data_IF_312740497811
#
_entry.id   IF_312740497811
#
_cell.length_a   1.000
_cell.length_b   1.000
_cell.length_c   1.000
_cell.angle_alpha   90.00
_cell.angle_beta   90.00
_cell.angle_gamma   90.00
#
_symmetry.space_group_name_H-M   'P 1'
#
loop_
_entity.id
_entity.type
_entity.pdbx_description
1 polymer ?
#
# COMPACT_ATOMS: atom_id res chain seq x y z
N UNK A 1 -25.40 2.57 4.60
CA UNK A 1 -24.10 2.67 5.12
C UNK A 1 -23.44 3.53 6.32
N UNK A 2 -22.77 3.89 7.13
CA UNK A 2 -23.18 3.76 8.55
C UNK A 2 -21.89 5.31 8.91
N UNK A 3 -21.14 6.04 8.02
CA UNK A 3 -20.66 6.85 7.95
C UNK A 3 -19.10 6.44 8.47
N UNK A 4 -19.16 5.25 9.18
CA UNK A 4 -17.60 4.77 9.56
C UNK A 4 -16.50 4.50 8.37
N UNK A 5 -15.30 5.62 8.92
CA UNK A 5 -14.31 5.55 8.27
C UNK A 5 -13.83 4.34 8.12
N UNK A 6 -12.90 3.42 6.83
CA UNK A 6 -12.39 2.25 6.26
C UNK A 6 -10.62 2.37 6.42
N UNK A 7 -10.44 2.02 6.57
CA UNK A 7 -8.69 2.03 6.90
C UNK A 7 -8.08 1.06 6.13
N UNK A 8 -8.29 0.62 5.31
CA UNK A 8 -6.97 -1.29 4.89
C UNK A 8 -6.03 -0.79 5.21
N UNK A 9 -5.35 -2.03 5.87
CA UNK A 9 -4.02 -2.46 5.96
C UNK A 9 -3.88 -3.86 4.66
N UNK A 10 -3.24 -2.98 3.43
CA UNK A 10 -2.94 -3.92 2.41
C UNK A 10 -1.77 -4.24 2.37
N UNK A 11 -0.75 -4.29 3.58
CA UNK A 11 0.72 -4.64 3.41
C UNK A 11 0.99 -6.21 2.69
N UNK A 12 0.20 -6.92 3.10
CA UNK A 12 0.25 -8.71 2.52
C UNK A 12 -0.86 -8.82 0.94
N UNK A 13 -1.13 -7.57 0.24
CA UNK A 13 -1.84 -7.47 -0.55
C UNK A 13 -1.29 -7.17 -2.22
N UNK A 14 -0.81 -5.31 -1.69
CA UNK A 14 -0.21 -4.79 -2.55
C UNK A 14 0.86 -5.54 -2.95
N UNK A 15 1.01 -5.56 -4.44
CA UNK A 15 2.12 -6.00 -5.26
C UNK A 15 2.63 -7.47 -5.45
N UNK A 16 0.98 -8.01 -5.20
CA UNK A 16 0.71 -9.59 -5.59
C UNK A 16 -0.79 -9.97 -5.69
N UNK A 17 -1.22 -8.86 -5.43
CA UNK A 17 -3.19 -8.98 -5.89
C UNK A 17 -3.41 -7.87 -6.49
N UNK A 18 -4.74 -7.96 -7.19
CA UNK A 18 -5.07 -6.89 -7.72
C UNK A 18 -5.91 -6.05 -6.62
N UNK A 19 -5.31 -4.60 -6.40
CA UNK A 19 -5.84 -3.92 -5.52
C UNK A 19 -6.41 -2.73 -6.49
N UNK A 20 -8.15 -2.55 -6.29
CA UNK A 20 -8.34 -1.28 -6.56
C UNK A 20 -9.17 -0.71 -5.79
N UNK A 21 -8.67 0.55 -5.31
CA UNK A 21 -9.37 1.55 -4.14
C UNK A 21 -11.32 1.60 -4.35
N UNK A 22 -11.33 2.11 -5.36
CA UNK A 22 -12.57 1.64 -5.56
C UNK A 22 -13.36 0.85 -5.72
N UNK A 23 -13.04 -0.26 -5.98
CA UNK A 23 -13.64 -1.16 -5.87
C UNK A 23 -14.19 -1.91 -4.82
N UNK A 24 -12.75 -1.92 -3.81
CA UNK A 24 -12.84 -1.77 -2.09
C UNK A 24 -13.98 -0.68 -1.44
N UNK A 25 -13.39 0.40 -2.11
CA UNK A 25 -14.76 0.92 -1.33
C UNK A 25 -13.96 1.77 -0.05
N UNK A 26 -12.74 1.38 0.20
CA UNK A 26 -12.21 2.07 1.32
C UNK A 26 -11.58 3.98 1.20
N UNK A 27 -11.86 4.24 2.54
CA UNK A 27 -11.46 5.51 2.80
C UNK A 27 -9.97 5.75 2.83
N UNK A 28 -9.25 4.86 2.94
CA UNK A 28 -7.71 4.78 3.44
C UNK A 28 -7.06 3.51 3.01
N UNK A 29 -5.78 3.34 2.67
CA UNK A 29 -5.08 1.91 2.20
C UNK A 29 -3.94 2.32 2.78
N UNK A 30 -3.20 1.82 3.25
CA UNK A 30 -1.87 1.80 3.53
C UNK A 30 -1.35 0.58 3.50
N UNK A 31 0.28 0.69 3.13
CA UNK A 31 1.04 -0.70 2.15
C UNK A 31 2.57 -0.63 2.21
N UNK A 32 3.71 -1.21 3.43
CA UNK A 32 4.46 -0.92 3.07
C UNK A 32 5.29 -1.63 1.39
N UNK A 33 6.22 -0.57 1.51
CA UNK A 33 7.39 -1.35 0.07
C UNK A 33 8.06 -2.48 -0.12
N UNK A 34 8.66 -2.75 0.95
CA UNK A 34 9.33 -3.69 1.47
C UNK A 34 8.76 -5.21 1.08
N UNK A 35 7.45 -5.73 1.09
CA UNK A 35 6.72 -6.45 0.74
C UNK A 35 6.50 -7.24 -0.64
N UNK A 36 5.14 -7.30 -1.04
CA UNK A 36 5.50 -8.19 -2.34
C UNK A 36 5.97 -7.18 -3.70
N UNK A 37 5.53 -6.00 -3.14
CA UNK A 37 6.29 -4.87 -4.48
C UNK A 37 7.76 -4.44 -4.35
N UNK A 38 8.74 -5.60 -3.13
CA UNK A 38 9.87 -5.68 -2.90
C UNK A 38 11.14 -3.79 -2.98
N UNK A 39 10.37 -3.30 -3.02
CA UNK A 39 11.06 -2.10 -2.62
C UNK A 39 11.67 -1.93 -0.95
N UNK A 40 12.75 -0.28 -1.36
CA UNK A 40 13.34 -0.76 0.12
C UNK A 40 12.53 -0.63 1.59
N UNK A 41 13.47 -0.97 2.36
CA UNK A 41 13.26 -0.94 3.80
C UNK A 41 13.37 0.93 3.96
N UNK A 42 11.63 1.18 5.03
CA UNK A 42 11.73 2.47 5.24
C UNK A 42 10.88 3.23 4.24
N UNK A 43 10.29 2.33 2.91
CA UNK A 43 9.60 2.90 1.92
C UNK A 43 7.53 2.45 2.41
N UNK A 44 6.99 2.93 1.76
CA UNK A 44 5.55 2.75 1.66
C UNK A 44 4.72 3.61 0.81
N UNK A 45 3.09 3.26 0.96
CA UNK A 45 2.24 3.75 -0.19
C UNK A 45 1.40 4.28 1.05
N UNK A 46 0.47 5.33 0.96
CA UNK A 46 -0.54 5.45 1.54
C UNK A 46 -1.91 6.10 0.62
N UNK A 47 -3.26 5.40 -0.02
CA UNK A 47 -3.57 6.14 -0.52
C UNK A 47 -4.91 6.51 0.34
N UNK A 48 -5.24 7.79 0.62
CA UNK A 48 -6.32 8.67 0.82
C UNK A 48 -7.52 9.47 -0.02
N UNK A 49 -9.12 8.87 0.22
CA UNK A 49 -9.93 9.43 -0.92
C UNK A 49 -10.16 10.92 -0.39
N UNK A 50 -10.01 11.44 -2.09
CA UNK A 50 -10.03 12.98 -1.79
C UNK A 50 -10.75 14.04 -1.09
N UNK A 51 -12.47 13.34 -0.56
CA UNK A 51 -13.59 13.84 -0.26
C UNK A 51 -13.32 13.55 1.14
N UNK A 52 -12.28 13.03 2.01
CA UNK A 52 -11.65 12.69 3.33
C UNK A 52 -10.82 13.75 3.32
N UNK A 53 -9.96 14.46 2.67
CA UNK A 53 -8.52 15.37 2.99
C UNK A 53 -9.22 16.75 3.38
N UNK A 54 -10.29 16.90 3.20
CA UNK A 54 -10.76 18.27 3.76
C UNK A 54 -10.83 18.60 5.04
N UNK A 55 -11.41 17.10 5.87
CA UNK A 55 -12.00 16.70 6.70
C UNK A 55 -11.21 16.19 7.70
N UNK A 56 -10.03 15.87 7.44
CA UNK A 56 -8.58 15.31 8.29
C UNK A 56 -8.19 16.91 8.82
N UNK A 57 -7.99 16.75 10.39
CA UNK A 57 -6.83 17.34 10.91
C UNK A 57 -5.63 16.37 11.14
N UNK A 58 -4.37 16.91 10.89
CA UNK A 58 -3.20 16.60 10.59
C UNK A 58 -2.24 16.87 11.31
N UNK A 59 -1.89 15.81 12.45
CA UNK A 59 -1.11 16.14 13.10
C UNK A 59 -0.07 15.98 13.19
N UNK A 60 0.94 15.53 11.94
CA UNK A 60 2.33 15.68 11.50
C UNK A 60 2.53 16.50 10.24
N UNK A 61 2.53 17.74 10.73
CA UNK A 61 2.30 18.55 9.27
C UNK A 61 3.33 19.23 9.32
N UNK A 62 4.58 19.12 7.92
CA UNK A 62 5.54 19.90 8.14
C UNK A 62 5.67 20.89 6.90
N UNK A 63 6.57 21.66 6.84
CA UNK A 63 6.61 22.87 5.63
C UNK A 63 6.53 21.93 3.69
N UNK A 64 6.57 20.66 3.83
CA UNK A 64 5.92 19.86 2.77
C UNK A 64 5.05 20.02 2.94
N UNK A 65 4.13 19.24 3.52
CA UNK A 65 2.63 19.23 3.72
C UNK A 65 1.87 19.98 3.60
N UNK A 66 2.56 21.47 4.37
CA UNK A 66 2.09 23.20 4.61
C UNK A 66 3.35 24.03 3.90
N UNK A 67 3.37 24.17 2.41
CA UNK A 67 4.29 24.97 2.30
C UNK A 67 3.96 26.73 2.73
N UNK A 68 4.93 27.41 2.73
CA UNK A 68 5.30 28.70 3.07
C UNK A 68 4.54 29.36 2.00
N UNK A 69 3.18 30.00 2.04
CA UNK A 69 2.67 31.22 1.36
C UNK A 69 3.10 32.33 0.93
N UNK A 70 3.43 32.82 2.29
CA UNK A 70 4.26 34.10 2.33
C UNK A 70 4.38 33.99 3.91
N UNK A 71 5.17 35.16 4.39
CA UNK A 71 6.00 35.08 5.79
C UNK A 71 4.72 35.12 6.78
N UNK A 72 5.08 34.15 7.71
CA UNK A 72 3.78 34.11 8.42
C UNK A 72 2.59 33.32 8.24
N UNK A 73 2.48 32.99 6.99
CA UNK A 73 1.17 32.05 6.38
C UNK A 73 1.60 30.58 5.61
N UNK A 74 1.28 29.73 6.38
CA UNK A 74 1.09 28.08 5.93
C UNK A 74 0.18 27.50 5.19
N UNK A 75 0.00 26.80 4.10
CA UNK A 75 -0.94 26.41 3.35
C UNK A 75 -0.70 25.14 3.07
N UNK A 76 -1.96 24.43 3.64
CA UNK A 76 -1.74 22.69 3.81
C UNK A 76 -2.50 22.24 1.89
N UNK A 77 -1.18 21.19 1.67
CA UNK A 77 -1.46 20.78 0.43
C UNK A 77 -3.28 20.25 0.13
N UNK A 78 -4.13 20.09 -0.73
CA UNK A 78 -4.79 19.53 -0.59
C UNK A 78 -5.15 18.14 -1.37
N UNK A 79 -3.83 17.77 -1.33
CA UNK A 79 -3.69 16.22 -2.06
C UNK A 79 -2.66 15.14 -1.40
N UNK A 80 -2.71 13.82 -1.31
CA UNK A 80 -2.33 13.00 -0.79
C UNK A 80 -1.11 13.45 -0.02
N UNK A 81 0.29 14.32 -0.42
CA UNK A 81 2.03 14.82 0.09
C UNK A 81 1.22 15.41 1.23
N UNK A 82 0.16 15.54 1.31
CA UNK A 82 -0.18 16.69 2.79
C UNK A 82 0.64 15.84 4.32
N UNK A 83 0.46 14.75 3.82
CA UNK A 83 0.95 12.93 4.60
C UNK A 83 2.50 13.11 4.73
N UNK A 84 2.92 13.76 3.64
CA UNK A 84 4.66 13.15 3.61
C UNK A 84 5.43 14.69 4.43
N UNK A 85 7.04 13.80 4.60
CA UNK A 85 7.65 15.01 5.40
C UNK A 85 8.81 15.55 4.48
N UNK A 86 9.40 16.71 4.48
CA UNK A 86 10.43 16.96 3.96
C UNK A 86 11.30 16.13 3.70
N UNK A 87 11.87 16.02 5.01
CA UNK A 87 13.16 15.18 5.02
C UNK A 87 12.73 13.34 5.01
N UNK A 88 13.27 13.27 4.02
CA UNK A 88 13.15 11.44 3.52
C UNK A 88 13.92 10.87 3.11
N UNK A 89 14.36 9.32 2.91
CA UNK A 89 15.41 8.92 1.77
C UNK A 89 15.09 8.91 0.36
N UNK A 90 15.40 9.76 -0.47
CA UNK A 90 15.72 10.39 -1.70
C UNK A 90 15.69 8.96 -2.56
N UNK A 91 16.84 8.42 -2.24
CA UNK A 91 17.47 6.63 -2.57
C UNK A 91 16.05 5.75 -2.20
N UNK A 92 15.44 5.48 -0.83
CA UNK A 92 14.70 5.32 -0.92
C UNK A 92 12.86 5.05 -1.69
N UNK A 93 13.05 6.54 -2.04
CA UNK A 93 11.76 6.66 -2.87
C UNK A 93 11.72 6.39 -4.32
N UNK A 94 12.90 6.26 -4.69
CA UNK A 94 13.46 6.06 -6.32
C UNK A 94 13.71 4.68 -6.29
N UNK A 95 14.05 3.58 -4.94
CA UNK A 95 14.05 2.49 -5.23
C UNK A 95 12.61 1.93 -5.05
N UNK A 96 11.77 2.40 -4.28
CA UNK A 96 10.53 2.22 -4.52
C UNK A 96 9.72 2.30 -5.75
N UNK A 97 10.19 3.87 -6.23
CA UNK A 97 9.16 3.37 -7.86
C UNK A 97 9.89 2.53 -8.77
N UNK A 98 11.36 2.19 -8.70
CA UNK A 98 11.45 1.51 -9.01
C UNK A 98 10.90 -0.26 -9.57
N UNK A 99 10.49 -0.55 -8.62
CA UNK A 99 10.25 -1.93 -7.73
C UNK A 99 8.39 -1.82 -8.38
N UNK A 100 7.84 -0.43 -8.18
CA UNK A 100 6.48 -0.62 -8.84
C UNK A 100 6.61 -0.72 -10.35
N UNK A 101 7.57 0.02 -10.70
CA UNK A 101 7.94 -0.28 -12.24
C UNK A 101 8.14 -1.79 -13.00
N UNK A 102 8.71 -1.89 -11.99
CA UNK A 102 9.25 -4.03 -12.38
C UNK A 102 7.60 -4.61 -11.94
N UNK A 103 6.95 -4.46 -10.90
CA UNK A 103 5.53 -5.06 -10.76
C UNK A 103 4.95 -5.01 -11.84
N UNK A 104 4.93 -3.73 -12.32
CA UNK A 104 3.48 -3.17 -13.20
C UNK A 104 4.23 -3.74 -14.75
N UNK A 105 5.93 -4.25 -14.84
CA UNK A 105 6.32 -4.50 -16.18
C UNK A 105 6.07 -6.47 -15.97
N UNK A 106 6.01 -6.98 -15.00
CA UNK A 106 5.28 -8.37 -14.86
C UNK A 106 4.04 -8.23 -14.97
N UNK A 107 3.94 -7.67 -14.60
CA UNK A 107 1.58 -7.56 -14.55
C UNK A 107 1.53 -8.40 -13.18
N UNK A 108 0.39 -7.32 -13.10
CA UNK A 108 0.19 -8.00 -11.55
C UNK A 108 -0.82 -9.04 -11.43
N UNK A 109 -1.45 -9.48 -12.60
CA UNK A 109 -2.23 -10.47 -12.85
C UNK A 109 -1.47 -11.59 -13.19
N UNK A 110 -0.46 -11.72 -13.98
CA UNK A 110 0.54 -12.64 -13.93
C UNK A 110 1.26 -13.62 -12.59
N UNK A 111 1.85 -12.07 -11.71
CA UNK A 111 1.74 -12.52 -10.38
C UNK A 111 1.01 -13.05 -9.61
N UNK A 112 -0.06 -12.80 -9.75
CA UNK A 112 -1.12 -13.20 -9.02
C UNK A 112 -1.37 -14.78 -9.52
N UNK A 113 -1.63 -14.60 -10.92
CA UNK A 113 -1.80 -16.21 -11.14
C UNK A 113 -1.00 -17.13 -10.72
N UNK A 114 0.24 -16.93 -10.86
CA UNK A 114 1.85 -17.73 -10.39
C UNK A 114 1.92 -17.67 -8.95
N UNK A 115 1.70 -16.70 -8.07
CA UNK A 115 1.60 -16.98 -6.34
C UNK A 115 0.56 -17.85 -6.26
N UNK A 116 -0.59 -17.80 -6.81
CA UNK A 116 -2.19 -18.36 -6.87
C UNK A 116 -1.54 -19.83 -7.32
N UNK A 117 -0.91 -20.40 -8.26
CA UNK A 117 -0.32 -21.88 -8.87
C UNK A 117 0.27 -22.03 -7.47
N UNK A 118 1.51 -21.51 -7.24
CA UNK A 118 2.82 -22.12 -6.24
C UNK A 118 1.79 -22.37 -4.72
N UNK A 119 0.96 -21.15 -4.25
CA UNK A 119 0.22 -21.75 -2.86
C UNK A 119 -1.01 -22.91 -3.25
N UNK A 120 -1.23 -23.24 -4.06
CA UNK A 120 -1.94 -24.24 -4.24
C UNK A 120 -1.09 -26.01 -4.86
N UNK A 121 0.00 -26.09 -5.08
CA UNK A 121 0.93 -26.80 -5.17
C UNK A 121 1.95 -27.01 -3.88
N UNK A 122 2.01 -25.96 -3.34
CA UNK A 122 2.66 -26.18 -1.49
C UNK A 122 1.71 -26.53 -0.49
N UNK A 123 -0.13 -25.90 -0.78
CA UNK A 123 -1.25 -27.01 0.02
C UNK A 123 -1.07 -28.70 -0.24
N UNK A 124 -1.13 -28.48 -1.89
CA UNK A 124 -1.56 -30.24 -1.85
C UNK A 124 -0.49 -31.10 -1.50
N UNK A 125 0.51 -30.39 -1.53
CA UNK A 125 2.00 -30.76 -1.30
C UNK A 125 2.44 -31.23 -0.18
N UNK A 126 1.81 -30.24 1.10
CA UNK A 126 2.01 -30.80 2.79
C UNK A 126 0.97 -31.19 2.93
N UNK A 127 -0.19 -31.05 2.22
CA UNK A 127 -1.24 -31.57 3.29
C UNK A 127 -1.34 -33.47 3.04
N UNK A 128 0.16 -34.08 2.06
CA UNK A 128 0.40 -35.17 1.72
C UNK A 128 1.53 -35.67 2.33
N UNK A 129 1.88 -35.44 3.25
CA UNK A 129 3.25 -35.24 4.11
C UNK A 129 3.22 -36.32 5.08
N UNK A 130 1.80 -35.43 5.84
CA UNK A 130 1.55 -36.56 7.48
C UNK A 130 2.37 -35.67 8.48
N UNK A 131 2.23 -35.74 9.85
CA UNK A 131 2.71 -35.00 10.63
C UNK A 131 2.09 -33.86 11.11
N UNK A 132 1.55 -33.25 10.66
CA UNK A 132 0.74 -31.69 10.69
C UNK A 132 -0.37 -31.26 9.94
N UNK A 133 -1.38 -30.42 9.93
CA UNK A 133 -2.22 -29.92 9.53
C UNK A 133 -1.68 -28.51 8.70
N UNK A 134 -2.42 -28.78 7.26
CA UNK A 134 -2.44 -27.00 6.92
C UNK A 134 -3.37 -26.04 6.93
N UNK A 135 -3.34 -25.36 7.45
CA UNK A 135 -4.32 -24.23 8.10
C UNK A 135 -4.54 -22.93 7.42
N UNK A 136 -3.82 -23.32 6.17
CA UNK A 136 -4.31 -21.84 5.03
C UNK A 136 -5.44 -21.88 4.40
N UNK A 137 -6.36 -21.34 4.94
CA UNK A 137 -8.02 -21.30 4.49
C UNK A 137 -7.95 -20.68 2.94
N UNK A 138 -7.05 -20.79 2.30
CA UNK A 138 -6.90 -19.92 0.96
C UNK A 138 -7.74 -20.94 0.12
N UNK A 139 -8.59 -20.90 -0.16
CA UNK A 139 -9.84 -21.49 -1.47
C UNK A 139 -9.11 -21.17 -2.95
N UNK A 140 -8.37 -19.67 -3.14
CA UNK A 140 -8.27 -19.81 -4.70
C UNK A 140 -6.66 -19.58 -4.16
#
# INVERSE_FOLDING_TARGET
>A
ERGILYLLDACQSVGHLQVDVDEIGCDMLAAAGRKYLRGPRGTGILYVRKSLLAQMDICALDQYGAPLAREGEYVKRNDARVFEMWEFSTAGKAGLARAVEYCLSVGISNIEAHVKSLAQRARSGLGGVGGGEVVDIGRE
#
